data_IF_209177602815
#
_entry.id   IF_209177602815
#
_cell.length_a   1.000
_cell.length_b   1.000
_cell.length_c   1.000
_cell.angle_alpha   90.00
_cell.angle_beta   90.00
_cell.angle_gamma   90.00
#
_symmetry.space_group_name_H-M   'P 1'
#
loop_
_entity.id
_entity.type
_entity.pdbx_description
1 polymer ?
#
# COMPACT_ATOMS: atom_id res chain seq x y z
N UNK A 1 23.93 -63.26 22.46
CA UNK A 1 22.76 -63.58 21.90
C UNK A 1 21.89 -61.89 21.73
N UNK A 2 21.38 -61.69 20.94
CA UNK A 2 20.85 -60.12 21.25
C UNK A 2 19.46 -60.13 22.34
N UNK A 3 19.23 -58.97 22.60
CA UNK A 3 18.00 -58.81 22.24
C UNK A 3 18.36 -56.86 23.24
N UNK A 4 17.83 -55.71 21.46
CA UNK A 4 16.57 -54.94 21.88
C UNK A 4 15.98 -54.54 23.77
N UNK A 5 16.41 -53.01 23.42
CA UNK A 5 15.39 -51.52 23.61
C UNK A 5 15.98 -50.67 23.19
N UNK A 6 15.65 -49.78 23.32
CA UNK A 6 16.12 -48.14 22.72
C UNK A 6 16.41 -47.33 24.43
N UNK A 7 17.27 -46.42 24.14
CA UNK A 7 16.76 -44.83 24.13
C UNK A 7 17.11 -44.00 22.87
N UNK A 8 16.78 -43.85 21.86
CA UNK A 8 17.12 -42.93 20.48
C UNK A 8 16.68 -41.48 20.76
N UNK A 9 16.77 -40.95 21.89
CA UNK A 9 16.42 -39.44 22.37
C UNK A 9 17.16 -38.86 22.89
N UNK A 10 18.74 -38.78 22.83
CA UNK A 10 19.50 -38.09 23.30
C UNK A 10 20.80 -36.88 22.38
N UNK A 11 20.09 -37.20 21.21
CA UNK A 11 21.36 -36.19 20.47
C UNK A 11 20.62 -35.35 19.26
N UNK A 12 19.57 -34.93 19.82
CA UNK A 12 19.10 -33.48 18.85
C UNK A 12 18.50 -32.51 19.77
N UNK A 13 19.23 -32.01 21.03
CA UNK A 13 19.39 -30.95 21.82
C UNK A 13 20.53 -29.95 22.09
N UNK A 14 21.59 -29.84 21.03
CA UNK A 14 22.55 -29.08 21.15
C UNK A 14 22.78 -28.06 20.08
N UNK A 15 21.27 -27.26 19.21
CA UNK A 15 21.14 -26.41 18.57
C UNK A 15 19.86 -25.32 19.26
N UNK A 16 19.62 -25.92 20.09
CA UNK A 16 18.51 -24.55 20.86
C UNK A 16 19.27 -23.89 21.58
N UNK A 17 20.12 -22.65 21.00
CA UNK A 17 20.04 -21.39 21.00
C UNK A 17 19.28 -20.61 20.63
N UNK A 18 18.58 -19.99 21.22
CA UNK A 18 17.61 -19.03 20.92
C UNK A 18 18.85 -17.45 20.56
N UNK A 19 18.42 -16.99 19.40
CA UNK A 19 18.46 -15.41 19.95
C UNK A 19 17.37 -14.85 19.54
N UNK A 20 16.19 -14.89 20.20
CA UNK A 20 15.30 -13.80 20.40
C UNK A 20 15.06 -13.77 19.15
N UNK A 21 13.64 -14.53 18.54
CA UNK A 21 12.72 -13.65 17.36
C UNK A 21 12.26 -12.56 17.28
N UNK A 22 13.62 -11.57 17.08
CA UNK A 22 13.36 -10.32 16.00
C UNK A 22 12.33 -10.68 15.10
N UNK A 23 10.73 -9.81 15.64
CA UNK A 23 10.12 -10.25 14.61
C UNK A 23 10.41 -9.58 13.69
N UNK A 24 9.95 -10.59 12.55
CA UNK A 24 10.30 -9.61 11.25
C UNK A 24 8.86 -8.75 11.23
N UNK A 25 8.93 -7.28 12.18
CA UNK A 25 7.90 -6.64 11.42
C UNK A 25 7.98 -6.41 9.76
N UNK A 26 6.86 -6.65 8.89
CA UNK A 26 6.56 -6.64 7.80
C UNK A 26 7.19 -5.54 6.73
N UNK A 27 8.33 -5.74 6.26
CA UNK A 27 9.02 -4.41 5.55
C UNK A 27 8.29 -3.94 4.51
N UNK A 28 6.96 -4.38 4.53
CA UNK A 28 6.29 -3.80 3.43
C UNK A 28 5.61 -2.56 4.32
N UNK A 29 5.00 -1.40 3.20
CA UNK A 29 4.51 -0.38 3.77
C UNK A 29 3.21 -0.66 4.29
N UNK A 30 2.85 -0.42 5.26
CA UNK A 30 1.17 -1.05 5.72
C UNK A 30 0.23 -0.20 5.13
N UNK A 31 0.26 0.66 4.39
CA UNK A 31 -0.03 1.20 3.16
C UNK A 31 -0.19 0.66 2.14
N UNK A 32 -0.67 0.17 1.10
CA UNK A 32 -0.59 0.24 0.08
C UNK A 32 -1.46 0.70 -0.76
N UNK A 33 -1.47 0.83 -2.31
CA UNK A 33 -2.44 0.80 -3.49
C UNK A 33 -2.01 0.22 -4.58
N UNK A 34 -3.37 0.72 -5.72
CA UNK A 34 -3.11 -0.57 -6.76
C UNK A 34 -3.99 0.72 -7.53
N UNK A 35 -3.87 1.27 -8.56
CA UNK A 35 -4.71 1.74 -9.23
C UNK A 35 -4.45 1.41 -11.00
N UNK A 36 -5.92 1.13 -11.77
CA UNK A 36 -5.92 0.26 -12.87
C UNK A 36 -6.39 1.23 -13.64
N UNK A 37 -6.54 1.50 -14.83
CA UNK A 37 -7.24 2.12 -16.05
C UNK A 37 -7.95 0.91 -16.57
N UNK A 38 -8.98 1.55 -16.23
CA UNK A 38 -10.11 0.17 -17.12
C UNK A 38 -10.18 0.74 -18.04
N UNK A 39 -9.99 2.05 -19.05
CA UNK A 39 -10.85 2.28 -20.36
C UNK A 39 -9.55 1.58 -21.15
N UNK A 40 -8.40 1.60 -20.86
CA UNK A 40 -7.15 0.59 -21.60
C UNK A 40 -6.61 -1.24 -21.15
N UNK A 41 -7.42 -0.84 -19.96
CA UNK A 41 -7.09 -2.38 -19.01
C UNK A 41 -5.91 -2.04 -18.62
N UNK A 42 -5.12 -1.88 -18.14
CA UNK A 42 -3.83 -1.43 -18.43
C UNK A 42 -3.47 -0.49 -16.50
N UNK A 43 -2.20 -0.75 -15.95
CA UNK A 43 -2.19 -0.40 -14.89
C UNK A 43 -1.81 1.23 -14.60
N UNK A 44 -2.70 2.20 -13.88
CA UNK A 44 -2.46 3.77 -14.19
C UNK A 44 -1.27 4.16 -14.21
N UNK A 45 0.11 3.87 -14.62
CA UNK A 45 1.61 4.23 -14.70
C UNK A 45 1.32 5.57 -14.45
N UNK A 46 2.20 6.16 -13.71
CA UNK A 46 2.83 8.05 -13.72
C UNK A 46 1.19 8.57 -13.29
N UNK A 47 0.51 7.94 -12.88
CA UNK A 47 -0.47 9.24 -11.99
C UNK A 47 -0.25 9.52 -10.45
N UNK A 48 -0.49 10.77 -10.69
CA UNK A 48 0.11 11.19 -9.40
C UNK A 48 -0.95 11.09 -8.28
N UNK A 49 -0.24 10.86 -6.78
CA UNK A 49 -0.41 10.73 -5.67
C UNK A 49 -0.24 11.63 -4.77
N UNK A 50 -1.23 12.20 -3.24
CA UNK A 50 -0.76 12.35 -2.58
C UNK A 50 -1.36 11.82 -0.85
N UNK A 51 -0.39 11.14 -0.08
CA UNK A 51 -1.05 11.27 1.54
C UNK A 51 -1.05 12.45 2.29
N UNK A 52 -1.99 12.42 3.17
CA UNK A 52 -2.21 13.07 3.72
C UNK A 52 -2.78 12.37 5.27
N UNK A 53 -2.55 12.83 6.42
CA UNK A 53 -3.22 12.69 7.53
C UNK A 53 -3.91 13.78 8.14
N UNK A 54 -5.11 13.39 8.73
CA UNK A 54 -5.93 14.15 9.82
C UNK A 54 -5.04 14.58 10.98
N UNK A 55 -4.86 15.55 11.33
CA UNK A 55 -4.25 16.30 12.87
C UNK A 55 -5.39 16.58 13.75
N UNK A 56 -5.54 15.45 15.03
CA UNK A 56 -6.19 15.58 16.07
C UNK A 56 -6.71 16.53 16.46
N UNK A 57 -6.40 18.06 16.56
CA UNK A 57 -6.20 18.84 17.42
C UNK A 57 -6.91 20.05 16.31
N UNK A 58 -6.88 19.84 14.98
CA UNK A 58 -7.55 21.01 14.20
C UNK A 58 -8.28 20.53 12.87
N UNK A 59 -8.66 19.57 12.89
CA UNK A 59 -9.24 18.54 11.49
C UNK A 59 -8.77 18.85 10.19
N UNK A 60 -7.31 19.77 10.29
CA UNK A 60 -6.21 20.17 9.25
C UNK A 60 -5.53 18.34 8.37
N UNK A 61 -5.72 18.74 7.21
CA UNK A 61 -4.84 17.62 6.61
C UNK A 61 -3.35 18.25 6.60
N UNK A 62 -2.60 17.38 7.13
CA UNK A 62 -1.14 17.33 6.70
C UNK A 62 -0.59 16.43 5.50
N UNK A 63 -0.06 16.65 4.64
CA UNK A 63 0.38 15.85 3.22
C UNK A 63 1.48 15.46 4.12
N UNK A 64 2.00 14.20 4.07
CA UNK A 64 3.18 13.33 4.94
C UNK A 64 3.61 12.84 3.30
N UNK A 65 3.62 12.37 2.07
CA UNK A 65 4.31 12.42 0.93
C UNK A 65 3.08 12.61 0.08
N UNK A 66 4.09 12.81 -1.63
CA UNK A 66 3.68 12.95 -2.68
C UNK A 66 4.46 11.68 -3.48
N UNK A 67 3.74 11.66 -4.37
CA UNK A 67 4.16 9.63 -4.79
C UNK A 67 3.79 9.76 -6.22
N UNK A 68 4.28 9.31 -7.39
CA UNK A 68 3.65 8.57 -8.66
C UNK A 68 3.62 6.92 -8.93
N UNK A 69 2.55 6.34 -9.18
CA UNK A 69 2.45 5.23 -9.55
C UNK A 69 3.32 4.53 -10.64
N UNK A 70 3.88 3.56 -10.27
CA UNK A 70 5.16 2.30 -11.15
C UNK A 70 3.95 1.84 -12.40
N UNK A 71 5.02 0.84 -13.17
CA UNK A 71 4.44 0.70 -13.84
C UNK A 71 3.77 -0.54 -13.73
N UNK A 72 3.72 -0.80 -12.42
CA UNK A 72 2.06 -2.20 -12.27
C UNK A 72 0.95 -1.24 -11.23
N UNK A 73 0.61 0.25 -11.67
CA UNK A 73 0.13 1.14 -11.15
C UNK A 73 0.44 0.99 -9.28
N UNK A 74 1.07 0.83 -8.92
CA UNK A 74 1.54 0.61 -7.60
C UNK A 74 2.15 2.14 -6.71
N UNK A 75 1.86 2.12 -5.52
CA UNK A 75 2.89 2.92 -4.75
C UNK A 75 3.98 2.53 -3.44
N UNK A 76 4.67 1.98 -3.99
CA UNK A 76 5.44 1.12 -2.67
C UNK A 76 6.11 2.39 -1.80
N UNK A 77 6.33 1.80 -0.64
CA UNK A 77 6.78 2.95 0.23
C UNK A 77 6.00 4.43 0.93
N UNK A 78 4.51 4.20 0.60
CA UNK A 78 4.15 4.99 0.80
C UNK A 78 3.75 5.71 2.35
N UNK A 79 4.21 4.71 3.41
CA UNK A 79 4.22 5.02 4.41
C UNK A 79 5.35 3.54 5.18
N UNK A 80 6.70 4.61 5.48
CA UNK A 80 7.70 3.81 6.25
C UNK A 80 7.20 2.86 6.93
N UNK A 81 7.52 1.30 7.31
CA UNK A 81 7.04 0.32 8.58
C UNK A 81 7.22 1.36 9.82
N UNK A 82 6.41 0.81 10.80
CA UNK A 82 6.43 1.33 11.67
C UNK A 82 6.19 3.20 11.69
N UNK A 83 6.19 3.41 11.02
CA UNK A 83 5.57 4.91 11.48
C UNK A 83 3.90 5.38 10.91
N UNK A 84 2.90 4.22 10.75
CA UNK A 84 1.41 4.00 10.99
C UNK A 84 1.10 4.34 12.04
N UNK A 85 0.48 5.38 12.42
CA UNK A 85 -0.15 5.85 13.43
C UNK A 85 -1.91 5.45 13.34
N UNK A 86 -2.27 5.59 14.93
CA UNK A 86 -3.88 5.68 14.49
C UNK A 86 -4.54 6.86 13.74
N UNK A 87 -5.44 6.85 13.12
CA UNK A 87 -6.13 8.09 12.59
C UNK A 87 -6.57 7.78 11.12
N UNK A 88 -6.82 9.32 10.79
CA UNK A 88 -7.52 9.33 9.27
C UNK A 88 -6.37 9.83 8.28
N UNK A 89 -6.26 8.80 7.25
CA UNK A 89 -5.67 8.84 6.39
C UNK A 89 -6.44 9.35 5.06
N UNK A 90 -6.05 9.92 3.97
CA UNK A 90 -6.26 10.36 2.83
C UNK A 90 -5.35 10.09 1.60
N UNK A 91 -5.77 9.71 0.49
CA UNK A 91 -4.65 10.02 -0.75
C UNK A 91 -5.54 10.53 -1.61
N UNK A 92 -5.13 11.67 -2.10
CA UNK A 92 -5.31 12.35 -3.05
C UNK A 92 -5.39 11.78 -4.79
N UNK A 93 -6.15 11.57 -5.55
CA UNK A 93 -5.24 11.22 -6.94
C UNK A 93 -5.60 11.90 -8.07
N UNK A 94 -4.65 12.50 -8.76
CA UNK A 94 -4.98 13.59 -9.72
C UNK A 94 -4.62 13.19 -11.03
N UNK A 95 -6.59 12.90 -11.50
CA UNK A 95 -7.09 11.91 -11.97
C UNK A 95 -7.06 13.34 -13.88
N UNK A 96 -7.33 14.42 -13.04
CA UNK A 96 -7.22 15.48 -14.30
C UNK A 96 -5.72 15.52 -15.26
N UNK A 97 -4.89 15.40 -13.90
CA UNK A 97 -3.47 15.32 -14.21
C UNK A 97 -2.78 14.05 -15.16
N UNK A 98 -3.59 13.17 -14.98
CA UNK A 98 -3.09 12.15 -15.46
C UNK A 98 -3.71 11.40 -16.94
N UNK A 99 -5.41 12.33 -16.93
CA UNK A 99 -5.86 12.09 -18.54
C UNK A 99 -5.59 12.94 -19.06
N UNK A 100 -4.86 14.48 -19.11
CA UNK A 100 -4.75 15.52 -19.74
C UNK A 100 -3.35 15.27 -20.64
N UNK A 101 -2.66 14.56 -20.01
CA UNK A 101 -1.44 13.79 -20.24
C UNK A 101 -1.32 12.79 -21.40
N UNK A 102 -2.53 12.28 -21.27
CA UNK A 102 -2.96 11.42 -22.63
C UNK A 102 -4.18 11.81 -23.64
N UNK A 103 -3.90 13.45 -23.74
CA UNK A 103 -4.64 13.60 -24.47
C UNK A 103 -6.65 13.64 -24.17
N UNK A 104 -6.98 13.41 -22.53
CA UNK A 104 -8.14 13.11 -22.29
C UNK A 104 -8.74 13.61 -21.48
N UNK A 105 -9.86 14.33 -21.33
CA UNK A 105 -10.64 15.05 -20.13
C UNK A 105 -10.99 14.75 -19.36
N UNK A 106 -10.48 14.69 -18.15
CA UNK A 106 -11.19 14.09 -16.58
C UNK A 106 -12.64 14.18 -16.56
N UNK A 107 -13.80 13.60 -16.44
CA UNK A 107 -14.43 14.22 -15.75
C UNK A 107 -14.35 14.53 -14.35
N UNK A 108 -13.18 13.80 -13.69
CA UNK A 108 -12.78 13.92 -12.13
C UNK A 108 -11.76 14.84 -12.44
N UNK A 109 -11.37 15.36 -11.78
CA UNK A 109 -10.68 16.78 -11.29
C UNK A 109 -9.33 16.04 -10.60
N UNK A 110 -10.10 15.19 -9.34
CA UNK A 110 -9.15 14.41 -8.41
C UNK A 110 -10.00 13.51 -7.57
N UNK A 111 -9.48 12.28 -7.51
CA UNK A 111 -10.30 11.18 -6.17
C UNK A 111 -9.56 11.51 -4.81
N UNK A 112 -10.19 11.60 -4.14
CA UNK A 112 -9.84 10.96 -2.43
C UNK A 112 -10.55 10.18 -1.99
N UNK A 113 -9.43 9.55 -1.45
CA UNK A 113 -10.24 8.46 -0.59
C UNK A 113 -9.30 8.19 0.96
N UNK A 114 -10.34 8.23 1.49
CA UNK A 114 -10.34 8.40 3.14
C UNK A 114 -10.62 7.07 3.95
N UNK A 115 -9.34 6.44 4.80
CA UNK A 115 -9.34 5.57 5.77
C UNK A 115 -9.10 5.61 7.17
N UNK A 116 -9.71 4.80 7.67
CA UNK A 116 -9.50 4.71 9.71
C UNK A 116 -8.61 3.90 10.08
N UNK A 117 -7.03 4.07 9.24
CA UNK A 117 -6.24 3.23 9.27
C UNK A 117 -6.30 1.79 9.36
N UNK A 118 -6.78 1.52 7.93
CA UNK A 118 -6.91 -0.64 7.98
C UNK A 118 -6.95 -0.83 6.82
N UNK A 119 -5.92 -0.08 6.04
CA UNK A 119 -6.26 -0.10 4.24
C UNK A 119 -6.93 0.37 3.23
N UNK A 120 -6.05 1.13 2.31
CA UNK A 120 -7.28 1.89 1.20
C UNK A 120 -7.53 0.46 0.22
N UNK A 121 -8.55 0.34 -0.31
CA UNK A 121 -8.86 -0.59 -1.56
C UNK A 121 -8.25 -0.23 -1.88
N UNK A 122 -7.92 -0.65 -4.08
CA UNK A 122 -7.59 -0.53 -4.77
C UNK A 122 -9.09 0.59 -5.73
N UNK A 123 -8.41 1.25 -5.85
CA UNK A 123 -8.57 2.42 -7.13
C UNK A 123 -8.93 2.03 -8.47
N UNK A 124 -10.22 2.28 -9.32
CA UNK A 124 -10.29 1.80 -10.54
C UNK A 124 -10.90 3.13 -10.73
N UNK A 125 -10.26 3.54 -12.60
CA UNK A 125 -10.44 4.66 -13.40
C UNK A 125 -10.87 3.94 -14.30
N UNK A 126 -12.22 5.10 -14.69
CA UNK A 126 -12.34 5.15 -16.09
C UNK A 126 -12.72 6.55 -16.39
N UNK A 127 -12.44 6.81 -17.95
CA UNK A 127 -12.58 7.86 -18.66
C UNK A 127 -14.31 8.22 -18.57
N UNK A 128 -14.60 8.56 -18.17
CA UNK A 128 -16.32 8.57 -18.97
C UNK A 128 -16.56 9.51 -19.75
N UNK A 129 -16.29 9.14 -21.28
CA UNK A 129 -16.60 9.66 -22.32
C UNK A 129 -17.76 9.84 -23.26
N UNK A 130 -18.79 10.44 -22.35
CA UNK A 130 -19.65 10.57 -23.08
C UNK A 130 -19.57 11.17 -24.29
N UNK A 131 -19.45 10.76 -25.95
CA UNK A 131 -19.35 11.67 -26.73
C UNK A 131 -20.92 12.29 -27.01
N UNK A 132 -20.43 13.72 -26.50
CA UNK A 132 -21.71 14.79 -27.53
C UNK A 132 -21.81 14.84 -28.96
#
# INVERSE_FOLDING_TARGET
>A
MNSRAAPRLRTLQRHLGSPEGRGMEPVSSPLTTHVLDTASGLPAQGLCLRLSRLEDHGQQWTELRKSYTDPDGRCPGLLPPGQMKVGTYKLSFDTEGYWRKRGQESFYPYVEVRTGGRLVPPLSLSHGGGRC
#
